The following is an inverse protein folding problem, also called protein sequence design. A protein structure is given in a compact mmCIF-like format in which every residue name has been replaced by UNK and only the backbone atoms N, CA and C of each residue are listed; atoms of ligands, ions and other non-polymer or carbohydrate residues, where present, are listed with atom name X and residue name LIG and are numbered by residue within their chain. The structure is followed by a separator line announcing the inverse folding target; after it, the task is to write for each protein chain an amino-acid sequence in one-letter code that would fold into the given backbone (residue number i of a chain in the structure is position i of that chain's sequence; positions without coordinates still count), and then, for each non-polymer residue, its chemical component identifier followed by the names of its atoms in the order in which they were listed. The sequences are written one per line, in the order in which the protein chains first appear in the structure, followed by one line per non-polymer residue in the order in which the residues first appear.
data_IF_705519203830
#
_entry.id   IF_705519203830
#
_cell.length_a   1.000
_cell.length_b   1.000
_cell.length_c   1.000
_cell.angle_alpha   90.00
_cell.angle_beta   90.00
_cell.angle_gamma   90.00
#
_symmetry.space_group_name_H-M   'P 1'
#
loop_
_entity.id
_entity.type
_entity.pdbx_description
1 polymer ?
#
# COMPACT_ATOMS: atom_id res chain seq x y z
N UNK A 1 -16.90 -2.50 -11.29
CA UNK A 1 -15.77 -2.27 -10.28
C UNK A 1 -16.11 -0.43 -9.80
N UNK A 2 -15.68 -0.22 -8.48
CA UNK A 2 -16.19 0.87 -7.91
C UNK A 2 -15.00 1.95 -8.44
N UNK A 3 -16.03 3.20 -8.92
CA UNK A 3 -14.81 4.45 -9.55
C UNK A 3 -14.68 5.35 -8.79
N UNK A 4 -13.27 5.35 -8.65
CA UNK A 4 -12.74 6.53 -7.94
C UNK A 4 -12.69 7.95 -8.40
N UNK A 5 -13.02 8.74 -7.95
CA UNK A 5 -12.96 10.41 -8.51
C UNK A 5 -10.88 11.12 -8.34
N UNK A 6 -10.88 11.71 -9.49
CA UNK A 6 -9.68 11.97 -9.22
C UNK A 6 -8.88 12.71 -8.19
N UNK A 7 -9.49 13.53 -7.15
CA UNK A 7 -9.58 14.05 -5.96
C UNK A 7 -9.11 12.53 -4.71
N UNK A 8 -10.24 11.59 -4.88
CA UNK A 8 -9.43 10.69 -4.13
C UNK A 8 -8.45 9.66 -4.99
N UNK A 9 -8.20 9.83 -6.23
CA UNK A 9 -6.82 9.00 -6.67
C UNK A 9 -5.50 10.17 -5.33
N UNK A 10 -5.67 11.46 -5.76
CA UNK A 10 -4.74 12.52 -5.17
C UNK A 10 -4.78 11.82 -3.51
N UNK A 11 -5.42 12.20 -3.09
CA UNK A 11 -5.73 12.36 -1.41
C UNK A 11 -5.08 10.58 -1.57
N UNK A 12 -5.33 9.54 -1.76
CA UNK A 12 -4.62 8.19 -1.35
C UNK A 12 -3.12 8.50 -2.08
N UNK A 13 -2.36 9.09 -3.09
CA UNK A 13 -1.18 9.21 -3.34
C UNK A 13 -0.74 9.72 -2.61
N UNK A 14 -0.62 10.74 -1.85
CA UNK A 14 -0.34 11.84 -1.33
C UNK A 14 -0.24 11.09 0.66
N UNK A 15 -0.91 10.31 0.84
CA UNK A 15 -1.18 9.52 1.83
C UNK A 15 -0.25 8.20 1.90
N UNK A 16 0.22 7.61 0.63
CA UNK A 16 1.04 6.70 0.65
C UNK A 16 1.92 6.99 0.80
N UNK A 17 2.59 9.03 0.53
CA UNK A 17 3.91 9.11 0.74
C UNK A 17 4.34 9.84 2.14
N UNK A 18 3.04 9.40 3.06
CA UNK A 18 2.94 9.37 4.60
C UNK A 18 3.13 8.39 5.22
N UNK A 19 2.93 7.23 4.53
CA UNK A 19 3.06 5.79 5.02
C UNK A 19 4.83 5.26 5.26
N UNK A 20 5.19 5.03 6.59
CA UNK A 20 5.58 4.08 7.00
C UNK A 20 6.12 2.78 6.62
N UNK A 21 6.95 2.28 6.68
CA UNK A 21 7.98 1.10 6.26
C UNK A 21 6.44 -0.11 7.33
N UNK A 22 6.40 0.11 8.04
CA UNK A 22 5.53 -1.02 9.48
C UNK A 22 4.40 -1.48 8.58
N UNK A 23 3.30 0.44 8.62
CA UNK A 23 2.31 0.40 8.36
C UNK A 23 2.20 -0.26 6.71
N UNK A 24 2.93 0.08 5.88
CA UNK A 24 2.86 -0.22 4.87
C UNK A 24 2.83 -2.22 4.28
N UNK A 25 3.96 -2.21 5.27
CA UNK A 25 3.89 -4.09 4.94
C UNK A 25 2.39 -4.40 5.78
N UNK A 26 2.00 -3.78 6.92
CA UNK A 26 0.52 -4.28 7.73
C UNK A 26 -0.64 -4.06 6.45
N UNK A 27 -0.20 -3.22 5.52
CA UNK A 27 -1.53 -3.20 4.57
C UNK A 27 -1.22 -4.14 3.70
N UNK A 28 0.20 -4.60 2.93
CA UNK A 28 0.50 -5.48 1.89
C UNK A 28 0.09 -6.85 2.84
N UNK A 29 0.43 -7.22 3.93
CA UNK A 29 -0.01 -8.71 4.35
C UNK A 29 -1.71 -8.98 5.34
N UNK A 30 -2.46 -7.58 4.99
CA UNK A 30 -3.88 -7.83 5.91
C UNK A 30 -4.53 -7.39 4.94
N UNK A 31 -4.34 -6.68 4.12
CA UNK A 31 -5.49 -5.58 3.32
C UNK A 31 -6.38 -6.68 2.87
N UNK A 32 -7.60 -6.41 2.32
CA UNK A 32 -8.68 -6.99 1.71
C UNK A 32 -8.34 -6.91 0.07
N UNK A 33 -7.72 -8.05 -0.41
CA UNK A 33 -7.46 -7.76 -1.51
C UNK A 33 -8.66 -7.06 -2.86
N UNK A 34 -8.02 -5.93 -3.80
CA UNK A 34 -8.24 -5.36 -4.29
C UNK A 34 -9.61 -4.48 -4.24
N UNK A 35 -9.97 -4.22 -2.84
CA UNK A 35 -10.79 -3.76 -2.22
C UNK A 35 -10.36 -2.04 -1.79
N UNK A 36 -9.20 -1.45 -1.59
CA UNK A 36 -8.20 -0.63 -1.06
C UNK A 36 -7.62 0.20 -2.49
N UNK A 37 -7.78 1.14 -2.85
CA UNK A 37 -7.77 2.19 -3.57
C UNK A 37 -6.02 2.27 -3.79
N UNK A 38 -5.04 1.54 -2.84
CA UNK A 38 -4.12 1.41 -3.35
C UNK A 38 -3.30 0.22 -3.29
N UNK A 39 -4.39 -0.64 -3.70
CA UNK A 39 -3.90 -1.87 -4.19
C UNK A 39 -4.76 -2.45 -6.14
N UNK A 40 -4.93 -1.40 -6.46
CA UNK A 40 -6.15 -1.26 -7.68
C UNK A 40 -4.43 -0.95 -8.77
N UNK A 41 -4.41 -2.04 -9.38
CA UNK A 41 -3.68 -2.19 -10.48
C UNK A 41 -3.84 -1.10 -12.04
N UNK A 42 -5.06 -0.80 -11.87
CA UNK A 42 -6.07 0.43 -12.93
C UNK A 42 -5.79 1.90 -12.65
N UNK A 43 -5.43 1.70 -11.31
CA UNK A 43 -5.06 2.94 -10.78
C UNK A 43 -3.10 3.28 -10.59
N UNK A 44 -2.76 4.67 -10.65
CA UNK A 44 -1.39 5.37 -10.25
C UNK A 44 -1.15 4.48 -8.98
N UNK A 45 -2.15 4.79 -8.17
CA UNK A 45 -1.81 4.20 -6.51
C UNK A 45 -1.63 2.66 -6.53
N UNK A 46 -1.64 1.75 -7.28
CA UNK A 46 -0.86 0.67 -7.16
C UNK A 46 0.39 0.58 -7.23
N UNK A 47 0.73 1.63 -8.57
CA UNK A 47 2.05 1.35 -8.87
C UNK A 47 2.81 2.03 -7.42
N UNK A 48 2.45 3.31 -7.08
CA UNK A 48 3.08 4.49 -6.28
C UNK A 48 3.10 3.12 -4.86
N UNK A 49 2.38 2.70 -4.63
CA UNK A 49 2.51 2.11 -3.23
C UNK A 49 3.11 0.67 -3.08
N UNK A 50 3.74 0.34 -4.33
CA UNK A 50 4.67 -1.16 -4.76
C UNK A 50 6.22 0.03 -4.65
N UNK A 51 6.42 0.84 -5.36
CA UNK A 51 7.64 1.81 -5.46
C UNK A 51 7.86 1.94 -3.87
N UNK A 52 6.97 2.73 -3.15
CA UNK A 52 7.54 3.19 -2.05
C UNK A 52 7.65 1.75 -0.87
N UNK A 53 7.08 0.84 -1.08
CA UNK A 53 7.36 -0.41 -0.21
C UNK A 53 8.28 -1.05 -0.55
N UNK A 54 8.75 -1.40 -1.82
CA UNK A 54 9.58 -2.51 -2.32
C UNK A 54 10.96 -1.55 -2.83
N UNK A 55 10.54 -0.47 -3.58
CA UNK A 55 11.62 0.69 -3.94
C UNK A 55 12.56 1.61 -2.83
N UNK A 56 11.99 1.93 -2.29
CA UNK A 56 12.49 3.05 -1.13
C UNK A 56 12.53 2.32 0.48
N UNK A 57 11.62 1.72 0.77
CA UNK A 57 11.94 0.47 1.95
C UNK A 57 12.63 -0.41 1.77
N UNK A 58 12.54 -1.22 0.88
CA UNK A 58 13.44 -2.84 0.45
C UNK A 58 12.38 -3.91 0.72
N UNK A 59 11.25 -3.30 1.13
CA UNK A 59 10.39 -4.60 0.19
C UNK A 59 9.42 -5.21 1.93
N UNK A 60 9.10 -5.99 2.18
CA UNK A 60 8.73 -6.90 2.90
C UNK A 60 9.49 -7.80 3.66
N UNK A 61 10.26 -7.45 4.71
CA UNK A 61 11.04 -8.14 4.90
C UNK A 61 10.96 -8.91 5.97
N UNK A 62 11.53 -10.43 6.27
CA UNK A 62 11.53 -11.62 7.33
C UNK A 62 11.17 -10.78 8.56
N UNK A 63 11.82 -9.93 9.13
CA UNK A 63 11.98 -9.47 10.57
C UNK A 63 10.81 -8.90 10.79
N UNK A 64 10.51 -7.85 9.46
CA UNK A 64 9.02 -6.78 9.51
C UNK A 64 7.79 -8.11 9.97
N UNK A 65 7.76 -9.13 8.86
CA UNK A 65 6.55 -10.30 8.87
C UNK A 65 6.49 -10.57 10.00
N UNK A 66 7.62 -11.44 10.77
CA UNK A 66 7.91 -12.04 12.05
C UNK A 66 7.06 -10.64 12.79
N UNK A 67 7.31 -9.83 13.52
CA UNK A 67 6.86 -8.48 14.41
C UNK A 67 5.67 -8.08 14.25
N UNK A 68 5.13 -7.91 13.00
CA UNK A 68 3.81 -7.78 12.68
C UNK A 68 2.54 -9.17 12.78
N UNK A 69 3.53 -10.16 12.64
CA UNK A 69 2.58 -11.35 13.52
C UNK A 69 1.81 -12.30 12.12
N UNK A 70 1.06 -13.79 12.45
CA UNK A 70 0.06 -14.34 11.83
C UNK A 70 -1.13 -13.77 12.09
N UNK A 71 -1.48 -12.51 12.15
CA UNK A 71 -3.08 -12.11 12.22
C UNK A 71 -4.13 -12.55 12.15
#
# INVERSE_FOLDING_TARGET
MQQFTQQQINEALAKIETLDHYTMCRYWRFAPAGTEIYFRNDLPTGEAFKNRLFNHFGGFTPEISKSIGWG
#
